data_IF_239434283796
#
_entry.id   IF_239434283796
#
_cell.length_a   1.000
_cell.length_b   1.000
_cell.length_c   1.000
_cell.angle_alpha   90.00
_cell.angle_beta   90.00
_cell.angle_gamma   90.00
#
_symmetry.space_group_name_H-M   'P 1'
#
loop_
_entity.id
_entity.type
_entity.pdbx_description
1 polymer ?
#
# COMPACT_ATOMS: atom_id res chain seq x y z
N UNK A 1 30.09 -3.57 -12.09
CA UNK A 1 30.97 -2.31 -11.54
C UNK A 1 30.85 -2.49 -9.98
N UNK A 2 30.61 -3.31 -8.85
CA UNK A 2 30.33 -3.54 -7.45
C UNK A 2 30.69 -2.67 -6.19
N UNK A 3 29.91 -2.05 -5.96
CA UNK A 3 30.53 -1.31 -4.97
C UNK A 3 29.25 -1.41 -3.60
N UNK A 4 29.79 -2.48 -2.84
CA UNK A 4 29.36 -2.67 -1.52
C UNK A 4 30.24 -2.52 -0.49
N UNK A 5 30.06 -1.32 0.12
CA UNK A 5 31.20 -0.84 1.46
C UNK A 5 30.34 -0.69 2.52
N UNK A 6 30.37 -1.39 3.55
CA UNK A 6 30.96 -1.04 5.07
C UNK A 6 29.43 -0.67 5.61
N UNK A 7 28.71 -1.64 6.27
CA UNK A 7 27.65 -2.13 7.27
C UNK A 7 27.96 -3.42 8.22
N UNK A 8 29.23 -3.93 8.77
CA UNK A 8 29.57 -5.41 9.11
C UNK A 8 30.57 -4.85 10.86
N UNK A 9 30.72 -4.00 11.32
CA UNK A 9 31.59 -3.52 12.37
C UNK A 9 30.51 -2.93 14.07
N UNK A 10 29.55 -3.55 14.05
CA UNK A 10 29.08 -2.83 15.16
C UNK A 10 28.40 -4.22 15.84
N UNK A 11 28.73 -5.40 16.04
CA UNK A 11 28.38 -6.97 17.21
C UNK A 11 29.68 -7.66 17.56
N UNK A 12 30.14 -6.97 17.96
CA UNK A 12 31.39 -7.21 18.69
C UNK A 12 32.30 -7.05 20.16
N UNK A 13 31.36 -6.55 20.71
CA UNK A 13 31.69 -6.27 22.23
C UNK A 13 29.67 -6.51 23.13
N UNK A 14 29.68 -7.31 23.72
CA UNK A 14 30.11 -7.43 25.33
C UNK A 14 29.02 -8.73 25.39
N UNK A 15 30.08 -9.90 25.56
CA UNK A 15 29.58 -11.56 26.08
C UNK A 15 30.52 -12.30 26.76
N UNK A 16 30.78 -11.70 28.12
CA UNK A 16 31.07 -12.81 28.71
C UNK A 16 30.52 -11.93 30.34
N UNK A 17 30.30 -12.97 31.53
CA UNK A 17 30.50 -13.51 32.56
C UNK A 17 29.32 -14.26 32.91
N UNK A 18 29.43 -15.57 33.17
CA UNK A 18 28.64 -16.38 34.37
C UNK A 18 30.12 -16.98 35.48
N UNK A 19 29.79 -17.03 36.72
CA UNK A 19 29.16 -18.10 37.55
C UNK A 19 28.36 -17.54 38.83
N UNK A 20 27.71 -18.98 39.00
CA UNK A 20 27.05 -19.54 39.79
C UNK A 20 27.50 -19.03 41.10
N UNK A 21 25.92 -18.77 42.12
CA UNK A 21 25.26 -19.00 43.31
C UNK A 21 26.48 -19.40 44.19
N UNK A 22 26.09 -18.90 45.45
CA UNK A 22 25.44 -19.53 47.16
C UNK A 22 25.21 -18.30 47.85
N UNK A 23 23.90 -18.56 49.02
CA UNK A 23 23.77 -17.97 49.93
C UNK A 23 24.32 -17.29 50.84
N UNK A 24 23.22 -16.34 51.60
CA UNK A 24 23.43 -16.71 53.43
C UNK A 24 22.02 -14.98 53.56
N UNK A 25 21.65 -15.24 54.66
CA UNK A 25 20.32 -14.52 54.99
C UNK A 25 20.54 -13.06 55.54
N UNK A 26 20.15 -11.83 55.44
CA UNK A 26 19.38 -11.51 56.51
C UNK A 26 18.10 -10.40 56.42
N UNK A 27 17.59 -9.86 57.46
CA UNK A 27 16.16 -9.92 57.65
C UNK A 27 15.60 -8.70 57.68
N UNK A 28 14.38 -8.38 57.42
CA UNK A 28 13.33 -7.42 57.63
C UNK A 28 13.12 -6.33 56.91
N UNK A 29 12.01 -5.49 57.32
CA UNK A 29 11.09 -5.67 55.94
C UNK A 29 10.81 -4.02 55.56
N UNK A 30 10.26 -3.45 54.63
CA UNK A 30 9.69 -2.19 53.76
C UNK A 30 9.99 -1.85 52.43
N UNK A 31 9.07 -1.74 51.65
CA UNK A 31 9.36 -1.01 50.41
C UNK A 31 8.59 -2.41 49.25
N UNK A 32 7.51 -2.77 49.19
CA UNK A 32 6.77 -3.62 47.82
C UNK A 32 5.81 -2.61 46.97
N UNK A 33 5.66 -1.56 47.48
CA UNK A 33 4.64 -0.95 46.80
C UNK A 33 5.16 0.07 45.43
N UNK A 34 6.36 0.28 45.60
CA UNK A 34 6.33 0.98 44.01
C UNK A 34 7.54 0.05 43.33
N UNK A 35 7.98 -0.66 43.72
CA UNK A 35 8.52 -1.36 42.52
C UNK A 35 7.75 -1.95 41.52
N UNK A 36 6.37 -2.71 41.52
CA UNK A 36 5.32 -3.09 40.99
C UNK A 36 4.85 -2.23 40.00
N UNK A 37 4.54 -0.77 39.72
CA UNK A 37 3.83 -0.07 39.18
C UNK A 37 5.56 0.74 37.76
N UNK A 38 6.40 0.60 38.53
CA UNK A 38 7.83 0.95 36.89
C UNK A 38 8.31 -0.32 36.51
N UNK A 39 7.70 -1.56 37.08
CA UNK A 39 8.10 -2.91 36.26
C UNK A 39 6.76 -3.14 35.49
N UNK A 40 6.18 -2.63 35.60
CA UNK A 40 4.55 -2.84 34.85
C UNK A 40 4.90 -1.95 34.14
N UNK A 41 5.13 -0.30 34.05
CA UNK A 41 5.44 0.35 32.88
C UNK A 41 6.42 0.18 32.06
N UNK A 42 7.95 -0.37 32.53
CA UNK A 42 8.74 -0.53 31.52
C UNK A 42 8.69 -2.15 30.91
N UNK A 43 8.21 -2.89 31.45
CA UNK A 43 7.63 -4.32 30.63
C UNK A 43 6.86 -3.17 29.50
N UNK A 44 5.16 -2.72 30.01
CA UNK A 44 4.61 -1.79 28.20
C UNK A 44 5.30 -0.84 27.60
N UNK A 45 6.26 -0.53 27.77
CA UNK A 45 7.62 0.58 27.01
C UNK A 45 8.16 -0.43 26.28
N UNK A 46 8.97 -1.99 26.47
CA UNK A 46 9.54 -2.29 25.87
C UNK A 46 8.97 -2.78 24.80
N UNK A 47 7.60 -3.85 25.17
CA UNK A 47 6.94 -4.15 24.43
C UNK A 47 5.96 -3.87 23.28
N UNK A 48 5.75 -2.24 23.97
CA UNK A 48 5.55 -1.04 22.77
C UNK A 48 6.33 -0.47 21.89
N UNK A 49 7.66 -0.49 22.24
CA UNK A 49 9.17 -0.38 21.30
C UNK A 49 9.28 -1.36 20.36
N UNK A 50 9.46 -2.81 20.59
CA UNK A 50 9.42 -3.94 19.84
C UNK A 50 8.34 -3.97 18.85
N UNK A 51 6.91 -3.91 18.95
CA UNK A 51 6.01 -3.68 18.00
C UNK A 51 6.48 -2.49 17.44
N UNK A 52 6.71 -1.31 17.21
CA UNK A 52 7.07 -0.06 16.97
C UNK A 52 8.10 -0.55 15.78
N UNK A 53 9.14 -0.72 16.53
CA UNK A 53 10.08 -1.03 15.62
C UNK A 53 10.06 -2.27 14.40
N UNK A 54 8.84 -3.33 14.80
CA UNK A 54 8.32 -4.35 13.47
C UNK A 54 7.93 -3.29 12.56
N UNK A 55 7.00 -2.33 12.93
CA UNK A 55 6.27 -1.61 12.01
C UNK A 55 7.23 -0.73 11.34
N UNK A 56 8.14 0.38 12.16
CA UNK A 56 8.97 0.79 10.81
C UNK A 56 10.05 -0.22 10.24
N UNK A 57 10.39 -1.31 10.16
CA UNK A 57 11.23 -2.38 9.66
C UNK A 57 9.78 -2.29 8.29
N UNK A 58 8.54 -3.08 8.53
CA UNK A 58 7.45 -3.45 7.63
C UNK A 58 7.14 -2.11 6.32
N UNK A 59 7.35 -0.81 7.15
CA UNK A 59 7.29 0.12 6.55
C UNK A 59 8.49 0.76 5.74
N UNK A 60 9.89 0.76 6.15
CA UNK A 60 10.43 1.18 5.49
C UNK A 60 10.86 -0.11 4.51
N UNK A 61 10.51 -1.00 4.46
CA UNK A 61 10.59 -2.15 3.02
C UNK A 61 9.06 -2.47 2.19
N UNK A 62 7.94 -1.55 2.67
CA UNK A 62 7.27 -1.44 1.97
C UNK A 62 6.54 -0.38 1.40
N UNK A 63 7.33 0.81 1.10
CA UNK A 63 7.26 2.42 0.62
C UNK A 63 7.75 2.37 -0.53
N UNK A 64 6.87 1.61 -1.56
CA UNK A 64 7.40 2.03 -3.14
C UNK A 64 7.52 3.57 -3.11
N UNK A 65 8.29 4.14 -3.36
CA UNK A 65 8.53 5.62 -3.94
C UNK A 65 8.33 5.80 -5.22
N UNK A 66 6.71 6.12 -5.84
CA UNK A 66 7.18 6.23 -7.60
C UNK A 66 7.47 7.69 -8.11
N UNK A 67 8.70 7.46 -8.70
CA UNK A 67 9.45 8.55 -9.36
C UNK A 67 9.15 9.06 -10.58
N UNK A 68 8.93 10.24 -11.10
CA UNK A 68 8.69 10.53 -12.65
C UNK A 68 9.49 10.25 -13.61
N UNK A 69 9.27 9.23 -14.27
CA UNK A 69 10.18 8.34 -15.03
C UNK A 69 9.36 8.14 -16.82
N UNK A 70 10.24 8.61 -17.79
CA UNK A 70 9.79 8.23 -19.04
C UNK A 70 9.88 6.53 -19.43
N UNK A 71 8.81 5.73 -20.36
CA UNK A 71 9.20 4.81 -20.56
C UNK A 71 10.15 4.47 -21.50
N UNK A 72 10.77 3.25 -21.46
CA UNK A 72 12.22 3.39 -22.39
C UNK A 72 11.52 2.88 -23.62
N UNK A 73 10.66 2.28 -24.01
CA UNK A 73 10.42 2.40 -25.46
C UNK A 73 9.66 3.33 -26.16
N UNK A 74 8.96 4.32 -25.51
CA UNK A 74 8.60 5.79 -25.71
C UNK A 74 9.47 6.45 -26.82
N UNK A 75 8.20 7.01 -27.95
CA UNK A 75 8.95 7.43 -29.11
C UNK A 75 10.38 8.42 -28.57
N UNK A 76 9.60 9.32 -27.40
CA UNK A 76 10.92 10.33 -27.23
C UNK A 76 11.78 10.40 -26.73
N UNK A 77 11.88 8.90 -25.91
CA UNK A 77 13.12 8.47 -24.85
C UNK A 77 14.15 7.96 -26.31
N UNK A 78 13.73 7.28 -27.10
CA UNK A 78 13.93 6.43 -28.26
C UNK A 78 15.10 7.91 -28.90
N UNK A 79 14.17 8.51 -29.36
CA UNK A 79 14.65 9.70 -30.03
C UNK A 79 15.53 10.41 -29.60
N UNK A 80 15.62 10.96 -28.05
CA UNK A 80 16.51 11.63 -27.44
C UNK A 80 17.68 10.32 -27.08
N UNK A 81 17.64 9.30 -26.78
CA UNK A 81 18.82 8.74 -26.46
C UNK A 81 19.62 8.30 -27.93
N UNK A 82 19.24 8.48 -28.70
CA UNK A 82 19.61 8.01 -30.39
C UNK A 82 19.73 6.32 -30.20
N UNK A 83 18.61 5.80 -29.85
CA UNK A 83 18.79 3.94 -29.45
C UNK A 83 18.66 3.42 -30.78
N UNK A 84 19.43 2.07 -30.74
CA UNK A 84 19.87 1.33 -32.18
C UNK A 84 17.74 0.73 -32.30
N UNK A 85 17.24 0.61 -31.29
CA UNK A 85 15.77 -0.17 -31.23
C UNK A 85 15.00 0.63 -31.97
N UNK A 86 15.19 1.98 -32.76
CA UNK A 86 14.56 2.90 -32.99
C UNK A 86 14.77 2.51 -34.53
N UNK A 87 15.54 1.87 -35.46
CA UNK A 87 15.37 1.40 -36.45
C UNK A 87 14.65 -0.31 -36.49
N UNK A 88 14.31 -1.08 -35.68
CA UNK A 88 13.92 -1.88 -35.36
C UNK A 88 12.18 -1.86 -35.32
N UNK A 89 12.28 -0.64 -34.37
CA UNK A 89 10.90 -0.81 -34.46
C UNK A 89 10.11 0.38 -35.78
N UNK A 90 11.04 0.93 -36.47
CA UNK A 90 10.46 1.63 -37.69
C UNK A 90 10.11 0.07 -38.65
N UNK A 91 11.07 -0.75 -39.01
CA UNK A 91 11.09 -1.99 -39.88
C UNK A 91 9.92 -2.74 -39.09
N UNK A 92 9.80 -2.79 -37.93
CA UNK A 92 8.59 -3.28 -37.39
C UNK A 92 7.04 -2.87 -38.18
N UNK A 93 7.12 -1.60 -37.92
CA UNK A 93 5.72 -1.09 -38.96
C UNK A 93 5.76 -1.10 -40.39
N UNK A 94 6.68 -0.74 -41.01
CA UNK A 94 6.54 -1.18 -42.56
C UNK A 94 6.21 -2.49 -42.73
N UNK A 95 6.82 -3.80 -41.64
CA UNK A 95 6.65 -4.97 -42.26
C UNK A 95 5.01 -5.30 -41.68
N UNK A 96 4.36 -4.37 -40.95
CA UNK A 96 3.09 -4.53 -40.70
C UNK A 96 2.37 -4.07 -41.97
N UNK A 97 2.61 -2.68 -42.10
CA UNK A 97 2.17 -2.34 -43.46
C UNK A 97 2.27 -3.29 -44.85
N UNK A 98 2.65 -4.15 -44.98
CA UNK A 98 3.03 -4.73 -45.93
C UNK A 98 2.11 -5.72 -45.92
N UNK A 99 2.45 -6.67 -44.59
CA UNK A 99 1.63 -7.86 -44.03
C UNK A 99 -0.26 -7.26 -43.89
N UNK A 100 -0.47 -5.98 -44.13
CA UNK A 100 -2.02 -6.50 -44.05
C UNK A 100 -2.20 -5.41 -45.64
N UNK A 101 -1.24 -5.03 -46.49
CA UNK A 101 -1.63 -5.02 -48.12
C UNK A 101 -1.74 -6.52 -48.10
N UNK A 102 -0.73 -7.81 -48.22
CA UNK A 102 -0.80 -8.63 -48.74
C UNK A 102 -2.25 -9.44 -47.60
N UNK A 103 -2.45 -9.79 -46.61
CA UNK A 103 -3.38 -9.65 -46.10
C UNK A 103 -4.71 -10.03 -47.19
N UNK A 104 -5.08 -8.12 -47.04
CA UNK A 104 -5.75 -7.60 -47.96
C UNK A 104 -6.02 -8.36 -49.52
N UNK A 105 -4.97 -8.03 -50.09
CA UNK A 105 -4.93 -9.36 -51.62
C UNK A 105 -5.33 -10.67 -51.49
N UNK A 106 -4.72 -10.96 -50.12
CA UNK A 106 -5.28 -12.97 -50.21
C UNK A 106 -6.57 -13.04 -50.34
N UNK A 107 -7.22 -12.13 -49.57
CA UNK A 107 -9.00 -11.53 -48.67
C UNK A 107 -9.20 -11.72 -49.97
N UNK A 108 -9.03 -11.08 -50.83
CA UNK A 108 -9.92 -10.28 -51.85
C UNK A 108 -9.69 -11.27 -53.38
N UNK A 109 -8.39 -12.23 -53.19
CA UNK A 109 -8.49 -12.94 -54.15
C UNK A 109 -9.11 -14.28 -53.80
N UNK A 110 -9.71 -14.90 -52.73
CA UNK A 110 -10.16 -15.62 -52.06
C UNK A 110 -11.84 -15.46 -52.36
N UNK A 111 -11.99 -14.47 -51.62
CA UNK A 111 -13.54 -14.77 -51.34
C UNK A 111 -14.21 -13.13 -52.10
N UNK A 112 -13.04 -12.28 -52.53
CA UNK A 112 -14.03 -10.93 -53.16
C UNK A 112 -13.53 -9.57 -52.33
N UNK A 113 -13.39 -9.98 -51.54
CA UNK A 113 -14.11 -8.92 -50.01
C UNK A 113 -12.35 -8.93 -49.31
N UNK A 114 -11.91 -7.51 -49.56
CA UNK A 114 -10.78 -6.65 -49.28
C UNK A 114 -10.60 -7.02 -47.26
N UNK A 115 -11.55 -7.11 -46.84
CA UNK A 115 -11.65 -7.32 -45.33
C UNK A 115 -12.99 -8.26 -44.84
N UNK A 116 -12.49 -9.46 -43.73
CA UNK A 116 -13.31 -10.00 -43.46
C UNK A 116 -13.54 -9.47 -42.12
N UNK A 117 -15.04 -8.79 -41.83
CA UNK A 117 -15.25 -8.60 -40.37
C UNK A 117 -15.93 -9.99 -39.58
N UNK A 118 -15.77 -10.77 -40.03
CA UNK A 118 -16.41 -12.19 -39.23
C UNK A 118 -15.71 -12.24 -37.42
N UNK A 119 -14.28 -11.43 -37.88
CA UNK A 119 -13.83 -11.61 -36.13
C UNK A 119 -14.30 -10.47 -35.39
N UNK A 120 -14.63 -9.14 -35.98
CA UNK A 120 -14.73 -8.24 -35.44
C UNK A 120 -16.92 -8.57 -35.26
N UNK A 121 -17.10 -9.28 -35.47
CA UNK A 121 -19.01 -9.83 -35.07
C UNK A 121 -18.12 -10.71 -34.29
N UNK A 122 -17.61 -11.63 -33.88
CA UNK A 122 -17.00 -12.57 -32.80
C UNK A 122 -16.54 -11.50 -31.20
N UNK A 123 -16.34 -10.78 -31.53
CA UNK A 123 -15.89 -9.69 -30.58
C UNK A 123 -16.96 -8.77 -29.77
N UNK A 124 -17.94 -8.12 -31.32
CA UNK A 124 -19.25 -7.36 -30.39
C UNK A 124 -20.30 -8.19 -30.49
N UNK A 125 -20.80 -9.51 -30.49
CA UNK A 125 -21.99 -10.16 -30.48
C UNK A 125 -22.78 -10.02 -29.12
N UNK A 126 -22.00 -9.81 -27.93
CA UNK A 126 -22.71 -9.32 -26.74
C UNK A 126 -21.56 -8.22 -25.86
N UNK A 127 -21.62 -6.97 -26.79
CA UNK A 127 -20.50 -6.06 -25.97
C UNK A 127 -21.70 -5.58 -25.06
N UNK A 128 -23.21 -4.95 -25.34
CA UNK A 128 -23.84 -4.35 -24.21
C UNK A 128 -24.09 -5.32 -22.86
N UNK A 129 -24.12 -6.80 -22.97
CA UNK A 129 -23.95 -7.59 -21.46
C UNK A 129 -22.59 -7.44 -21.30
N UNK A 130 -21.36 -7.22 -22.06
CA UNK A 130 -19.77 -7.17 -21.16
C UNK A 130 -19.57 -5.73 -21.05
N UNK A 131 -20.24 -4.34 -21.22
CA UNK A 131 -20.39 -3.11 -20.56
C UNK A 131 -20.84 -3.36 -19.58
N UNK A 132 -22.30 -3.80 -18.89
CA UNK A 132 -23.31 -3.69 -17.97
C UNK A 132 -22.69 -4.26 -16.82
N UNK A 133 -21.71 -5.74 -17.32
CA UNK A 133 -21.22 -6.80 -16.16
C UNK A 133 -20.10 -6.06 -15.74
N UNK A 134 -19.18 -5.26 -16.63
CA UNK A 134 -18.33 -4.31 -16.26
C UNK A 134 -18.07 -3.56 -15.19
N UNK A 135 -19.55 -2.94 -15.84
CA UNK A 135 -19.78 -1.51 -14.65
C UNK A 135 -20.60 -1.71 -13.86
N UNK A 136 -21.48 -3.49 -13.41
CA UNK A 136 -21.41 -3.83 -12.02
C UNK A 136 -20.13 -4.11 -11.35
N UNK A 137 -19.63 -5.04 -11.89
CA UNK A 137 -18.05 -5.34 -11.77
C UNK A 137 -17.53 -4.14 -11.13
N UNK A 138 -17.11 -3.11 -11.31
CA UNK A 138 -16.75 -1.95 -10.82
C UNK A 138 -16.97 -0.79 -10.10
N UNK A 139 -18.61 -1.13 -10.68
CA UNK A 139 -19.72 -0.39 -9.42
C UNK A 139 -19.36 -0.95 -7.29
N UNK A 140 -18.79 -2.61 -7.58
CA UNK A 140 -19.28 -3.26 -6.33
C UNK A 140 -18.12 -2.57 -5.91
N UNK A 141 -17.00 -2.79 -6.64
CA UNK A 141 -15.56 -2.03 -5.38
C UNK A 141 -15.25 -0.36 -4.85
N UNK A 142 -17.11 -0.07 -4.98
CA UNK A 142 -17.27 1.25 -4.20
C UNK A 142 -17.10 0.79 -3.02
N UNK A 143 -17.76 -0.59 -2.27
CA UNK A 143 -17.71 -1.40 -0.89
C UNK A 143 -16.85 -1.21 -0.08
N UNK A 144 -15.31 -1.42 -0.88
CA UNK A 144 -14.37 -1.13 -0.20
C UNK A 144 -14.28 0.75 0.48
N UNK A 145 -14.47 1.33 -0.66
CA UNK A 145 -14.41 2.73 0.11
C UNK A 145 -15.50 3.37 1.08
N UNK A 146 -16.59 2.09 0.89
CA UNK A 146 -17.69 2.57 2.46
C UNK A 146 -16.97 1.57 3.18
N UNK A 147 -16.42 0.14 3.67
CA UNK A 147 -15.61 -0.02 4.48
C UNK A 147 -14.55 0.69 5.14
N UNK A 148 -13.91 1.47 4.45
CA UNK A 148 -13.02 2.23 4.43
C UNK A 148 -13.50 3.41 5.32
N UNK A 149 -14.35 3.67 5.02
CA UNK A 149 -14.60 5.56 5.59
C UNK A 149 -15.54 4.54 7.10
N UNK A 150 -16.44 3.60 7.33
CA UNK A 150 -16.85 2.95 8.38
C UNK A 150 -15.51 3.07 9.22
N UNK A 151 -14.51 2.30 9.03
CA UNK A 151 -13.08 2.41 9.29
C UNK A 151 -12.45 3.57 10.26
N UNK A 152 -12.41 4.61 8.92
CA UNK A 152 -12.53 5.79 9.49
C UNK A 152 -12.80 6.89 10.60
N UNK A 153 -14.29 6.45 10.67
CA UNK A 153 -15.41 6.40 11.71
C UNK A 153 -15.06 6.19 13.21
N UNK A 154 -14.00 4.87 13.22
CA UNK A 154 -13.55 4.10 14.43
C UNK A 154 -14.40 2.67 14.80
N UNK A 155 -15.74 2.91 14.16
CA UNK A 155 -17.06 1.90 14.51
C UNK A 155 -16.02 0.04 14.38
N UNK A 156 -15.24 0.40 13.12
CA UNK A 156 -14.36 -1.01 13.18
C UNK A 156 -13.36 -1.07 13.22
N UNK A 157 -12.36 -1.94 14.10
CA UNK A 157 -11.38 -2.31 14.12
C UNK A 157 -10.24 -2.66 12.66
N UNK A 158 -9.57 -2.19 12.34
CA UNK A 158 -8.58 -3.14 11.26
C UNK A 158 -8.04 -4.35 11.34
N UNK A 159 -7.44 -4.60 12.17
CA UNK A 159 -6.79 -5.70 12.48
C UNK A 159 -7.10 -7.02 13.14
N UNK A 160 -8.61 -7.46 13.06
CA UNK A 160 -8.81 -8.57 12.89
C UNK A 160 -10.36 -8.31 11.94
N UNK A 161 -11.23 -7.69 12.32
CA UNK A 161 -12.78 -7.25 11.62
C UNK A 161 -12.60 -7.21 10.44
N UNK A 162 -11.99 -5.52 10.69
CA UNK A 162 -11.63 -5.13 8.99
C UNK A 162 -11.10 -6.20 7.91
N UNK A 163 -9.75 -7.12 7.78
CA UNK A 163 -9.22 -7.78 6.93
C UNK A 163 -9.99 -9.36 6.50
N UNK A 164 -11.06 -9.74 8.03
CA UNK A 164 -12.03 -10.66 7.36
C UNK A 164 -12.84 -10.28 6.65
N UNK A 165 -13.57 -9.20 6.57
CA UNK A 165 -14.64 -8.60 6.00
C UNK A 165 -14.26 -8.35 4.39
N UNK A 166 -12.74 -8.02 4.35
CA UNK A 166 -12.06 -7.48 3.16
C UNK A 166 -11.82 -8.86 2.61
N UNK A 167 -11.79 -9.59 3.27
CA UNK A 167 -10.89 -10.82 2.62
C UNK A 167 -12.21 -11.82 1.60
N UNK A 168 -13.48 -11.88 2.54
CA UNK A 168 -14.65 -12.45 2.20
C UNK A 168 -15.06 -11.40 1.04
N UNK A 169 -14.96 -10.54 0.85
CA UNK A 169 -15.38 -9.41 -0.36
C UNK A 169 -14.32 -9.93 -0.98
N UNK A 170 -13.27 -9.95 -1.28
CA UNK A 170 -12.49 -10.27 -2.34
C UNK A 170 -12.69 -12.04 -2.58
N UNK A 171 -12.74 -13.06 -2.21
CA UNK A 171 -13.28 -14.15 -2.50
C UNK A 171 -14.61 -14.06 -3.47
N UNK A 172 -15.57 -13.27 -3.11
CA UNK A 172 -17.03 -13.23 -3.34
C UNK A 172 -16.81 -12.63 -4.97
N UNK A 173 -15.74 -11.30 -4.93
CA UNK A 173 -15.65 -10.40 -5.65
C UNK A 173 -14.71 -11.33 -6.95
N UNK A 174 -13.96 -12.27 -7.17
CA UNK A 174 -13.24 -13.48 -7.68
C UNK A 174 -14.29 -14.20 -8.44
N UNK A 175 -14.85 -14.83 -7.46
CA UNK A 175 -16.10 -15.70 -7.96
C UNK A 175 -17.22 -15.89 -8.48
N UNK A 176 -17.56 -14.39 -8.08
CA UNK A 176 -19.14 -14.12 -8.75
C UNK A 176 -18.98 -13.66 -10.10
N UNK A 177 -18.01 -12.75 -10.51
CA UNK A 177 -17.76 -12.60 -11.97
C UNK A 177 -17.29 -13.73 -12.63
N UNK A 178 -16.60 -14.51 -12.38
CA UNK A 178 -16.11 -15.66 -12.98
C UNK A 178 -17.05 -16.87 -12.88
N UNK A 179 -17.97 -16.90 -12.08
CA UNK A 179 -19.00 -17.51 -12.03
C UNK A 179 -19.86 -17.27 -13.58
N UNK A 180 -20.30 -15.72 -13.30
CA UNK A 180 -20.96 -15.25 -14.59
C UNK A 180 -20.63 -15.50 -15.87
N UNK A 181 -19.16 -15.53 -16.24
CA UNK A 181 -19.11 -15.86 -17.58
C UNK A 181 -19.41 -16.90 -18.34
N UNK A 182 -19.07 -17.91 -16.86
CA UNK A 182 -19.43 -19.67 -17.34
C UNK A 182 -21.07 -19.42 -17.83
N UNK A 183 -21.58 -18.79 -17.01
CA UNK A 183 -23.12 -18.55 -17.42
C UNK A 183 -23.77 -18.35 -18.50
N UNK A 184 -23.01 -17.18 -18.86
CA UNK A 184 -23.11 -15.92 -20.05
C UNK A 184 -22.99 -16.99 -21.41
N UNK A 185 -21.79 -17.68 -21.11
CA UNK A 185 -21.53 -18.24 -22.48
C UNK A 185 -20.74 -17.83 -23.32
N UNK A 186 -20.19 -16.77 -22.85
CA UNK A 186 -19.71 -15.91 -23.79
C UNK A 186 -18.56 -16.13 -24.46
N UNK A 187 -17.77 -15.47 -25.69
CA UNK A 187 -16.55 -15.72 -26.64
C UNK A 187 -15.32 -16.16 -26.03
N UNK A 188 -14.51 -16.79 -26.14
CA UNK A 188 -13.38 -16.78 -25.30
C UNK A 188 -13.01 -15.53 -25.29
N UNK A 189 -13.08 -14.11 -26.00
CA UNK A 189 -12.08 -13.40 -26.48
C UNK A 189 -12.79 -12.19 -25.18
N UNK A 190 -14.41 -12.06 -24.84
CA UNK A 190 -15.34 -11.72 -24.20
C UNK A 190 -14.74 -11.93 -22.34
N UNK A 191 -14.88 -13.48 -22.59
CA UNK A 191 -14.47 -13.81 -21.22
C UNK A 191 -12.98 -13.57 -20.77
N UNK A 192 -12.05 -14.20 -21.80
CA UNK A 192 -10.58 -13.68 -21.26
C UNK A 192 -10.58 -12.25 -20.88
N UNK A 193 -10.89 -10.81 -21.47
CA UNK A 193 -11.17 -10.07 -21.18
C UNK A 193 -11.53 -9.68 -19.78
N UNK A 194 -12.87 -9.88 -19.70
CA UNK A 194 -13.62 -9.86 -18.54
C UNK A 194 -12.53 -10.61 -17.54
N UNK A 195 -12.96 -11.50 -17.42
CA UNK A 195 -11.80 -12.23 -15.94
C UNK A 195 -10.70 -11.33 -15.89
N UNK A 196 -9.74 -11.25 -17.15
CA UNK A 196 -8.52 -10.29 -16.99
C UNK A 196 -8.86 -8.96 -16.15
N UNK A 197 -9.89 -8.54 -16.66
CA UNK A 197 -9.87 -7.19 -15.55
C UNK A 197 -10.48 -7.30 -14.56
N UNK A 198 -11.32 -8.43 -13.83
CA UNK A 198 -11.64 -9.08 -12.70
C UNK A 198 -10.13 -8.95 -12.05
N UNK A 199 -9.65 -9.82 -12.55
CA UNK A 199 -7.73 -9.93 -11.73
C UNK A 199 -7.48 -8.51 -11.23
N UNK A 200 -7.51 -7.95 -12.95
CA UNK A 200 -6.61 -6.26 -12.31
C UNK A 200 -7.48 -5.59 -11.16
N UNK A 201 -8.78 -5.41 -11.45
CA UNK A 201 -9.24 -4.82 -10.13
C UNK A 201 -9.25 -5.46 -8.87
N UNK A 202 -9.46 -6.69 -9.19
CA UNK A 202 -8.97 -7.61 -7.42
C UNK A 202 -7.94 -7.01 -6.87
N UNK A 203 -6.52 -6.65 -7.84
CA UNK A 203 -5.10 -6.40 -7.05
C UNK A 203 -5.50 -4.89 -6.87
N UNK A 204 -6.26 -4.00 -6.98
CA UNK A 204 -6.46 -2.89 -6.63
C UNK A 204 -7.35 -2.97 -5.41
N UNK A 205 -8.24 -3.71 -5.66
CA UNK A 205 -9.25 -3.45 -4.41
C UNK A 205 -8.50 -3.70 -3.11
N UNK A 206 -7.61 -4.65 -3.23
CA UNK A 206 -6.54 -5.14 -2.44
C UNK A 206 -5.57 -4.06 -1.89
N UNK A 207 -5.14 -3.66 -2.75
CA UNK A 207 -3.96 -2.99 -2.51
C UNK A 207 -4.78 -1.54 -2.12
N UNK A 208 -5.78 -0.79 -2.16
CA UNK A 208 -6.65 -0.11 -1.88
C UNK A 208 -7.22 -0.17 -0.19
N UNK A 209 -7.32 -1.23 0.07
CA UNK A 209 -7.92 -1.69 1.52
C UNK A 209 -7.03 -2.05 2.34
N UNK A 210 -6.13 -2.59 1.83
CA UNK A 210 -5.23 -3.23 2.93
C UNK A 210 -3.95 -1.82 2.85
N UNK A 211 -3.81 -0.87 2.25
CA UNK A 211 -3.20 0.55 2.69
C UNK A 211 -3.57 1.23 3.51
N UNK A 212 -4.97 1.77 3.20
CA UNK A 212 -5.96 2.69 4.17
C UNK A 212 -6.41 1.85 5.41
N UNK A 213 -6.03 0.41 5.53
CA UNK A 213 -6.71 -0.25 6.87
C UNK A 213 -5.04 -0.17 7.39
N UNK A 214 -3.83 -0.07 7.16
CA UNK A 214 -3.02 0.62 7.83
C UNK A 214 -2.60 1.65 8.17
N UNK A 215 -3.08 2.69 7.24
CA UNK A 215 -3.14 4.04 7.97
C UNK A 215 -4.46 4.10 8.92
N UNK A 216 -5.46 3.26 9.19
CA UNK A 216 -6.36 3.55 10.13
C UNK A 216 -5.49 3.22 11.41
N UNK A 217 -4.79 2.17 11.42
CA UNK A 217 -4.13 1.54 12.42
C UNK A 217 -3.02 2.73 12.87
N UNK A 218 -1.97 3.34 12.03
CA UNK A 218 -1.61 4.23 12.78
C UNK A 218 -2.03 5.43 13.03
N UNK A 219 -3.18 6.04 12.51
CA UNK A 219 -3.92 7.20 12.45
C UNK A 219 -4.28 6.83 14.47
N UNK A 220 -4.73 5.56 14.41
CA UNK A 220 -5.33 5.39 16.05
C UNK A 220 -4.13 5.43 16.80
N UNK A 221 -2.92 4.81 16.55
CA UNK A 221 -1.77 5.08 17.60
C UNK A 221 -1.27 6.33 17.67
N UNK A 222 -1.56 7.25 16.57
CA UNK A 222 -0.72 8.44 16.64
C UNK A 222 -1.52 9.20 17.96
N UNK A 223 -2.92 8.61 17.59
CA UNK A 223 -3.73 9.30 19.08
C UNK A 223 -3.61 8.97 19.86
N UNK A 224 -3.32 7.91 20.77
CA UNK A 224 -2.72 7.19 21.56
C UNK A 224 -1.36 7.80 22.00
N UNK A 225 -0.57 7.96 21.54
CA UNK A 225 0.90 8.26 21.82
C UNK A 225 0.89 9.74 22.35
N UNK A 226 0.04 10.56 21.31
CA UNK A 226 -0.59 12.13 21.78
C UNK A 226 -1.17 12.12 22.91
N UNK A 227 -1.91 11.65 23.47
CA UNK A 227 -2.50 11.11 24.89
C UNK A 227 -1.65 10.93 25.80
N UNK A 228 -0.95 9.93 25.51
CA UNK A 228 0.43 10.00 26.58
C UNK A 228 1.46 11.07 26.69
N UNK A 229 1.69 11.43 25.43
CA UNK A 229 2.28 12.78 25.53
C UNK A 229 1.80 14.16 26.50
N UNK A 230 0.41 14.12 25.94
CA UNK A 230 -0.12 15.18 26.88
C UNK A 230 -0.05 14.66 28.62
N UNK A 231 -0.65 13.25 29.26
CA UNK A 231 -0.66 13.03 29.71
C UNK A 231 0.75 13.58 30.79
N UNK A 232 1.96 13.07 30.08
CA UNK A 232 3.30 13.08 31.15
C UNK A 232 3.75 14.64 30.71
N UNK A 233 3.20 15.61 29.71
CA UNK A 233 3.93 16.70 30.28
C UNK A 233 2.57 17.43 31.31
N UNK A 234 1.82 16.67 31.77
CA UNK A 234 0.81 17.47 32.26
C UNK A 234 1.54 16.90 34.03
N UNK A 235 2.20 15.70 34.01
CA UNK A 235 2.18 15.15 35.19
C UNK A 235 3.70 16.10 35.69
N UNK A 236 4.82 16.30 34.55
CA UNK A 236 5.82 17.04 34.94
C UNK A 236 5.52 18.53 35.63
N UNK A 237 4.67 18.78 34.62
CA UNK A 237 4.21 20.62 35.34
C UNK A 237 3.90 20.22 36.84
N UNK A 238 3.27 18.99 37.31
CA UNK A 238 2.83 19.10 38.67
C UNK A 238 4.23 18.97 39.77
N UNK A 239 5.12 17.85 38.94
CA UNK A 239 5.99 17.28 39.96
C UNK A 239 7.44 18.31 40.23
N UNK A 240 7.05 19.58 39.53
CA UNK A 240 8.28 20.51 40.18
C UNK A 240 8.76 20.77 41.52
N UNK A 241 8.60 19.96 42.40
CA UNK A 241 8.85 19.56 43.68
C UNK A 241 9.55 18.23 44.32
N UNK A 242 10.36 18.43 43.82
CA UNK A 242 11.75 17.10 44.44
C UNK A 242 11.88 16.24 43.32
N UNK A 243 13.45 16.19 43.47
CA UNK A 243 14.45 14.95 42.68
C UNK A 243 14.68 15.10 41.67
N UNK A 244 15.92 15.75 41.27
CA UNK A 244 16.66 15.77 39.47
C UNK A 244 17.01 14.95 38.76
N UNK A 245 16.98 13.61 39.27
CA UNK A 245 17.69 12.69 38.79
C UNK A 245 16.61 11.91 37.79
N UNK A 246 15.13 11.76 38.59
CA UNK A 246 14.08 11.57 38.02
C UNK A 246 13.51 12.23 36.26
N UNK A 247 13.63 13.69 36.58
CA UNK A 247 13.68 14.47 35.94
C UNK A 247 14.20 14.25 34.22
N UNK A 248 15.63 14.26 34.57
CA UNK A 248 16.43 13.46 33.48
C UNK A 248 15.98 11.61 32.51
N UNK A 249 15.32 11.41 33.45
CA UNK A 249 15.02 10.07 32.68
C UNK A 249 13.64 10.40 32.22
N UNK A 250 12.42 11.04 32.60
CA UNK A 250 11.18 12.08 32.23
C UNK A 250 11.27 12.61 31.14
N UNK A 251 12.09 13.60 30.85
CA UNK A 251 12.78 13.80 29.41
C UNK A 251 12.84 13.54 28.24
N UNK A 252 14.47 12.08 29.02
CA UNK A 252 14.66 11.41 27.88
C UNK A 252 13.37 10.51 26.88
N UNK A 253 12.30 10.45 28.14
CA UNK A 253 11.13 9.64 27.63
C UNK A 253 9.91 10.39 26.85
N UNK A 254 10.03 11.77 27.16
CA UNK A 254 9.05 12.95 26.63
C UNK A 254 9.71 12.94 25.21
N UNK A 255 11.08 13.23 24.81
CA UNK A 255 12.19 13.33 23.42
C UNK A 255 11.82 11.87 23.01
N UNK A 256 11.70 10.93 23.22
CA UNK A 256 11.85 9.68 22.69
C UNK A 256 10.31 9.39 22.07
N UNK A 257 9.07 9.94 23.05
CA UNK A 257 8.00 10.08 22.57
C UNK A 257 7.32 10.84 21.39
N UNK A 258 8.11 12.27 21.40
CA UNK A 258 7.65 12.74 20.30
C UNK A 258 8.18 12.42 18.99
N UNK A 259 9.55 11.94 19.56
CA UNK A 259 10.77 11.35 18.19
C UNK A 259 9.62 10.51 17.41
N UNK A 260 8.39 9.46 18.19
CA UNK A 260 7.87 8.80 17.65
C UNK A 260 6.93 9.41 17.05
N UNK A 261 6.06 10.20 17.98
CA UNK A 261 4.62 10.98 17.01
C UNK A 261 5.37 11.73 15.76
N UNK A 262 6.31 12.17 15.51
CA UNK A 262 6.78 12.91 14.88
C UNK A 262 6.83 11.94 13.52
N UNK A 263 7.47 10.80 13.63
CA UNK A 263 7.50 9.61 12.79
C UNK A 263 6.36 9.20 12.71
N UNK A 264 5.19 8.96 13.52
CA UNK A 264 3.45 8.10 12.69
C UNK A 264 2.96 8.80 12.19
N UNK A 265 3.51 10.38 12.48
CA UNK A 265 2.78 11.40 11.54
C UNK A 265 3.19 11.69 10.33
N UNK A 266 4.42 11.47 10.27
CA UNK A 266 5.14 11.02 8.70
C UNK A 266 4.45 10.12 7.89
N UNK A 267 3.90 8.95 8.23
CA UNK A 267 3.33 7.84 7.72
C UNK A 267 2.16 8.26 7.25
N UNK A 268 1.51 8.98 7.82
CA UNK A 268 -0.24 9.80 8.04
C UNK A 268 -0.07 10.56 6.42
N UNK A 269 0.82 11.38 6.11
CA UNK A 269 0.63 12.51 5.24
C UNK A 269 1.46 11.53 4.17
N UNK A 270 0.96 12.56 2.80
CA UNK A 270 1.65 12.11 2.01
C UNK A 270 3.09 12.36 1.74
N UNK A 271 4.16 12.63 0.61
CA UNK A 271 5.27 12.96 0.54
C UNK A 271 5.62 14.41 0.53
N UNK A 272 4.36 14.72 0.04
CA UNK A 272 4.09 16.75 -0.59
C UNK A 272 3.47 17.13 0.37
N UNK A 273 2.75 16.25 1.67
CA UNK A 273 1.86 16.83 2.78
C UNK A 273 0.94 16.97 2.50
N UNK A 274 0.32 17.29 0.73
CA UNK A 274 -0.66 18.08 0.83
C UNK A 274 -2.06 17.06 0.78
N UNK A 275 -2.13 15.61 1.00
CA UNK A 275 -2.97 14.94 1.65
C UNK A 275 -3.04 13.99 2.43
N UNK A 276 -3.56 14.02 3.57
CA UNK A 276 -3.63 13.10 4.77
C UNK A 276 -4.74 12.31 5.31
N UNK A 277 -4.42 10.73 5.55
CA UNK A 277 -5.18 10.22 6.02
C UNK A 277 -6.29 11.02 7.16
N UNK A 278 -7.88 11.20 7.83
CA UNK A 278 -8.80 9.88 6.83
C UNK A 278 -9.13 10.70 5.83
N UNK A 279 -8.50 11.95 5.21
CA UNK A 279 -9.31 13.08 4.15
C UNK A 279 -9.15 12.44 2.95
N UNK A 280 -8.37 11.20 2.52
CA UNK A 280 -7.99 10.95 1.77
C UNK A 280 -9.09 9.70 1.08
N UNK A 281 -10.09 9.31 2.19
CA UNK A 281 -10.97 8.49 1.72
C UNK A 281 -12.54 9.00 1.11
N UNK A 282 -11.87 9.21 0.04
CA UNK A 282 -12.78 9.68 -1.01
C UNK A 282 -13.82 9.30 -2.23
N UNK A 283 -14.79 9.27 -2.40
CA UNK A 283 -15.22 8.22 -3.65
C UNK A 283 -14.26 9.06 -5.43
N UNK A 284 -14.25 10.08 -5.14
CA UNK A 284 -13.27 10.77 -5.83
C UNK A 284 -11.76 10.42 -6.26
N UNK A 285 -11.12 10.23 -5.11
CA UNK A 285 -9.90 9.92 -4.91
C UNK A 285 -9.63 8.04 -5.80
N UNK A 286 -11.19 7.50 -4.94
CA UNK A 286 -10.84 6.34 -5.53
C UNK A 286 -11.25 5.61 -6.85
N UNK A 287 -12.25 6.64 -7.47
CA UNK A 287 -12.43 6.69 -9.21
C UNK A 287 -10.90 7.26 -9.54
N UNK A 288 -10.51 8.23 -9.53
CA UNK A 288 -9.12 8.56 -9.90
C UNK A 288 -7.88 7.60 -9.60
N UNK A 289 -7.57 6.61 -8.35
CA UNK A 289 -7.02 5.29 -8.68
C UNK A 289 -7.19 4.56 -9.28
N UNK A 290 -9.03 4.23 -9.76
CA UNK A 290 -9.33 3.20 -10.78
C UNK A 290 -8.33 3.08 -11.87
N UNK A 291 -8.95 4.77 -12.33
CA UNK A 291 -7.85 5.05 -13.48
C UNK A 291 -6.89 5.08 -13.96
N UNK A 292 -5.44 5.36 -12.85
CA UNK A 292 -4.32 5.37 -12.83
C UNK A 292 -3.72 4.02 -13.11
N UNK A 293 -2.81 3.36 -14.06
CA UNK A 293 -2.16 2.68 -14.62
C UNK A 293 -1.30 2.20 -14.02
N UNK A 294 -1.93 1.87 -12.12
CA UNK A 294 -1.06 1.08 -11.44
C UNK A 294 -2.18 0.23 -10.36
N UNK A 295 -1.25 -0.93 -10.04
CA UNK A 295 -1.81 -1.81 -9.20
C UNK A 295 -1.84 -1.09 -7.58
N UNK A 296 -0.73 -0.89 -7.19
CA UNK A 296 -0.40 -0.11 -6.32
C UNK A 296 -0.98 1.46 -5.82
N UNK A 297 -1.84 1.38 -4.71
CA UNK A 297 -2.66 1.96 -4.17
C UNK A 297 -1.19 3.04 -3.28
N UNK A 298 -0.84 4.71 -3.44
CA UNK A 298 -0.19 5.55 -2.74
C UNK A 298 -1.83 7.07 -2.26
N UNK A 299 -1.72 7.53 -1.28
CA UNK A 299 -2.24 9.02 -0.99
C UNK A 299 -1.81 9.90 -2.34
N UNK A 300 -0.62 9.89 -3.19
CA UNK A 300 -0.46 10.64 -4.18
C UNK A 300 0.50 10.07 -4.71
N UNK A 301 0.15 10.44 -6.43
CA UNK A 301 0.71 9.74 -7.30
C UNK A 301 1.62 11.18 -8.38
N UNK A 302 2.77 11.02 -8.47
CA UNK A 302 3.43 11.97 -9.41
C UNK A 302 2.64 12.45 -10.56
N UNK A 303 2.10 13.29 -10.82
CA UNK A 303 1.81 14.34 -11.45
C UNK A 303 2.61 14.94 -13.08
N UNK A 304 2.05 14.54 -14.56
CA UNK A 304 2.87 15.59 -15.16
C UNK A 304 2.13 16.83 -15.41
N UNK A 305 3.07 17.83 -15.75
CA UNK A 305 2.43 19.48 -15.30
C UNK A 305 1.32 19.47 -16.82
N UNK A 306 1.24 18.88 -17.48
CA UNK A 306 0.46 19.29 -18.40
C UNK A 306 0.25 17.76 -19.62
N UNK A 307 -0.58 17.46 -19.93
CA UNK A 307 -1.60 16.91 -20.87
C UNK A 307 -0.58 17.03 -22.72
N UNK A 308 -0.20 15.92 -23.35
CA UNK A 308 0.11 16.24 -24.34
C UNK A 308 -1.03 16.07 -25.05
N UNK A 309 -1.17 16.77 -26.44
CA UNK A 309 -2.42 16.30 -27.07
C UNK A 309 -2.51 15.47 -28.07
#
# INVERSE_FOLDING_TARGET
MLQTTQVEDIILVEKHISPSLSTINDSSPIKKTTTTTIKTTLSATLTNNDELNRLQRKIAKRVVTFQPRRSQLDRETLDFHQDSFRGFFTLFWIAMGFYIIQAGVKNFQSAGILVDLSFFRLFSQDAIGLILSDMCMVGSMFFAVLLQKVIARGWIRWRYTGMIIQHIFQVMFLFVPTYWTFFKGWPWVQSGFFVLHTISMLMKLHSYAFYNGELSTYAIRFSELKERYANLVGESKKSDIEDDEKNENQRQILDQLEEKINQVEGYLHSPSKSICYPENVTFLNYVDFLLVPTLVYELEYPRTEKIRP
#
